data_IF_933916395940
#
_entry.id   IF_933916395940
#
_cell.length_a   1.000
_cell.length_b   1.000
_cell.length_c   1.000
_cell.angle_alpha   90.00
_cell.angle_beta   90.00
_cell.angle_gamma   90.00
#
_symmetry.space_group_name_H-M   'P 1'
#
loop_
_entity.id
_entity.type
_entity.pdbx_description
1 polymer ?
#
# COMPACT_ATOMS: atom_id res chain seq x y z
N UNK A 1 -1.07 4.58 3.69
CA UNK A 1 -1.81 4.71 2.78
C UNK A 1 -1.50 4.25 1.59
N UNK A 2 -2.14 3.89 0.73
CA UNK A 2 -1.48 3.14 -0.61
C UNK A 2 -1.96 3.46 -1.67
N UNK A 3 -1.87 4.81 -1.91
CA UNK A 3 -2.62 5.06 -3.48
C UNK A 3 -2.45 4.54 -4.52
N UNK A 4 -3.92 3.60 -5.32
CA UNK A 4 -4.37 2.80 -5.92
C UNK A 4 -3.17 2.53 -6.95
N UNK A 5 -2.79 4.02 -7.76
CA UNK A 5 -2.16 4.00 -9.02
C UNK A 5 -0.61 3.67 -8.63
N UNK A 6 -0.14 4.01 -7.20
CA UNK A 6 1.49 3.93 -6.82
C UNK A 6 2.26 2.72 -6.74
N UNK A 7 1.03 2.26 -5.96
CA UNK A 7 1.52 0.76 -5.06
C UNK A 7 1.00 -0.72 -5.94
N UNK A 8 -0.01 -0.47 -6.87
CA UNK A 8 -0.84 -1.44 -8.15
C UNK A 8 -1.50 -1.61 -7.84
N UNK A 9 -2.69 -0.87 -7.03
CA UNK A 9 -3.78 -1.81 -6.43
C UNK A 9 -4.33 -2.66 -7.10
N UNK A 10 -4.97 -3.90 -7.17
CA UNK A 10 -5.72 -5.05 -8.18
C UNK A 10 -7.19 -4.74 -8.67
N UNK A 11 -8.00 -3.31 -8.09
CA UNK A 11 -8.96 -3.34 -8.69
C UNK A 11 -8.83 -2.07 -9.30
N UNK A 12 -8.08 -1.14 -9.28
CA UNK A 12 -7.95 0.30 -9.92
C UNK A 12 -6.88 0.97 -10.58
N UNK A 13 -6.10 -0.17 -10.50
CA UNK A 13 -4.87 0.04 -11.23
C UNK A 13 -5.18 0.34 -12.57
N UNK A 14 -5.23 1.26 -14.02
CA UNK A 14 -5.19 1.43 -14.92
C UNK A 14 -3.45 2.03 -15.39
N UNK A 15 -3.41 1.29 -16.42
CA UNK A 15 -1.85 1.76 -17.47
C UNK A 15 -1.85 2.65 -17.83
N UNK A 16 -1.39 3.57 -18.19
CA UNK A 16 -1.28 5.11 -18.74
C UNK A 16 -0.95 4.70 -20.12
N UNK A 17 -1.63 4.90 -21.21
CA UNK A 17 -1.01 4.63 -22.52
C UNK A 17 0.09 5.44 -22.93
N UNK A 18 0.76 6.51 -22.28
CA UNK A 18 2.07 7.37 -22.41
C UNK A 18 3.04 6.68 -21.59
N UNK A 19 4.30 6.52 -22.34
CA UNK A 19 4.86 5.59 -21.90
C UNK A 19 5.38 4.53 -21.31
N UNK A 20 4.71 3.26 -22.11
CA UNK A 20 3.79 2.10 -22.12
C UNK A 20 5.06 1.07 -20.91
N UNK A 21 6.20 1.36 -21.79
CA UNK A 21 7.67 0.53 -20.89
C UNK A 21 7.55 1.08 -19.85
N UNK A 22 7.79 1.84 -19.30
CA UNK A 22 7.92 3.03 -17.88
C UNK A 22 7.04 2.49 -16.67
N UNK A 23 5.75 2.82 -17.07
CA UNK A 23 5.08 2.43 -16.10
C UNK A 23 4.39 1.08 -15.14
N UNK A 24 4.82 0.08 -16.04
CA UNK A 24 4.51 -1.03 -15.02
C UNK A 24 5.85 -1.20 -14.68
N UNK A 25 7.47 -0.98 -14.67
CA UNK A 25 8.82 -1.63 -14.36
C UNK A 25 8.65 -0.48 -13.34
N UNK A 26 8.27 0.75 -13.15
CA UNK A 26 7.79 2.00 -12.29
C UNK A 26 7.34 1.54 -10.88
N UNK A 27 5.77 0.78 -11.12
CA UNK A 27 4.96 0.71 -10.44
C UNK A 27 5.53 -1.36 -9.78
N UNK A 28 6.12 -2.13 -10.55
CA UNK A 28 6.74 -2.77 -9.67
C UNK A 28 7.87 -3.03 -8.91
N UNK A 29 8.51 -2.01 -9.06
CA UNK A 29 9.98 -1.25 -8.07
C UNK A 29 9.33 -0.64 -7.15
N UNK A 30 7.81 0.31 -7.37
CA UNK A 30 7.42 0.50 -5.90
C UNK A 30 6.72 -0.60 -4.96
N UNK A 31 6.05 -1.59 -5.70
CA UNK A 31 5.53 -2.59 -4.85
C UNK A 31 7.01 -3.61 -4.30
N UNK A 32 8.19 -3.58 -4.75
CA UNK A 32 8.69 -4.11 -3.92
C UNK A 32 9.46 -3.17 -3.14
N UNK A 33 9.48 -2.09 -3.31
CA UNK A 33 10.08 -1.50 -2.21
C UNK A 33 8.97 -1.55 -0.78
N UNK A 34 7.72 -1.27 -1.26
CA UNK A 34 7.04 -1.80 -0.42
C UNK A 34 7.30 -3.08 0.82
N UNK A 35 7.26 -3.91 -0.33
CA UNK A 35 7.61 -5.53 0.68
C UNK A 35 8.67 -5.26 1.59
N UNK A 36 10.15 -4.85 1.03
CA UNK A 36 11.32 -4.26 1.43
C UNK A 36 11.10 -3.81 2.80
N UNK A 37 10.07 -2.65 2.69
CA UNK A 37 9.62 -1.72 3.74
C UNK A 37 8.90 -2.25 4.74
N UNK A 38 7.93 -2.92 4.51
CA UNK A 38 6.94 -3.87 5.57
C UNK A 38 8.01 -5.12 6.47
N UNK A 39 8.71 -5.57 5.73
CA UNK A 39 9.65 -6.54 6.32
C UNK A 39 10.51 -5.59 7.34
N UNK A 40 10.77 -4.74 6.99
CA UNK A 40 11.93 -4.31 7.87
C UNK A 40 11.44 -3.43 8.98
N UNK A 41 10.39 -3.09 8.61
CA UNK A 41 9.35 -2.59 9.79
C UNK A 41 9.24 -3.71 11.09
N UNK A 42 8.52 -4.96 10.49
CA UNK A 42 8.50 -5.95 10.83
C UNK A 42 9.41 -6.78 12.06
N UNK A 43 10.47 -6.44 11.06
CA UNK A 43 11.77 -6.89 11.75
C UNK A 43 11.96 -6.12 13.19
N UNK A 44 11.89 -5.01 12.91
CA UNK A 44 12.11 -3.73 14.11
C UNK A 44 10.83 -4.19 14.97
N UNK A 45 9.89 -4.53 15.24
CA UNK A 45 9.26 -5.09 16.24
C UNK A 45 7.66 -3.96 15.48
N UNK A 46 7.44 -3.64 14.56
CA UNK A 46 6.48 -2.65 14.54
C UNK A 46 5.07 -3.28 13.67
N UNK A 47 4.10 -3.25 14.16
CA UNK A 47 3.02 -3.61 13.71
C UNK A 47 2.50 -3.31 12.23
N UNK A 48 2.83 -3.17 11.00
CA UNK A 48 2.33 -2.57 9.51
C UNK A 48 1.01 -2.80 8.83
N UNK A 49 0.42 -1.61 9.57
CA UNK A 49 -1.08 -1.63 8.65
C UNK A 49 -1.27 -0.68 7.76
N UNK A 50 -1.50 -1.64 6.63
CA UNK A 50 -1.83 -1.01 5.28
C UNK A 50 -3.14 -0.87 5.05
N UNK A 51 -3.79 0.18 3.99
CA UNK A 51 -4.85 0.58 3.69
C UNK A 51 -4.37 1.18 2.00
N UNK A 52 -5.96 0.88 1.39
CA UNK A 52 -5.83 1.52 0.01
C UNK A 52 -6.28 2.82 0.28
N UNK A 53 -6.21 3.61 -0.60
CA UNK A 53 -6.71 5.38 -0.82
C UNK A 53 -8.02 5.02 -1.15
N UNK A 54 -8.73 4.11 -1.68
CA UNK A 54 -10.49 3.43 -2.09
C UNK A 54 -10.81 3.48 -1.01
N UNK A 55 -10.57 2.84 0.43
CA UNK A 55 -11.15 2.19 1.38
C UNK A 55 -12.14 3.42 2.34
N UNK A 56 -12.54 3.35 2.50
CA UNK A 56 -13.59 4.05 3.20
C UNK A 56 -13.31 4.45 4.88
N UNK A 57 -12.83 6.06 4.54
CA UNK A 57 -11.66 6.07 5.63
C UNK A 57 -11.92 5.88 7.42
N UNK A 58 -13.53 5.97 7.59
CA UNK A 58 -14.03 5.82 9.05
C UNK A 58 -13.99 4.04 9.21
N UNK A 59 -13.98 3.14 8.20
CA UNK A 59 -13.36 1.48 8.20
C UNK A 59 -12.20 1.79 8.62
N UNK A 60 -11.16 2.68 8.21
CA UNK A 60 -9.94 2.78 8.07
C UNK A 60 -9.31 3.07 9.65
N UNK A 61 -10.04 4.21 10.02
CA UNK A 61 -9.54 4.66 11.13
C UNK A 61 -10.29 3.11 12.23
N UNK A 62 -11.50 2.91 12.21
CA UNK A 62 -11.78 1.73 13.41
C UNK A 62 -10.75 0.46 13.29
N UNK A 63 -10.41 0.57 12.13
CA UNK A 63 -9.43 -0.79 12.02
C UNK A 63 -8.10 -0.24 12.83
N UNK A 64 -7.85 0.65 12.87
CA UNK A 64 -6.73 1.21 13.30
C UNK A 64 -6.64 1.36 14.55
N UNK A 65 -7.69 1.77 15.48
CA UNK A 65 -7.72 1.89 16.61
C UNK A 65 -7.97 1.09 17.46
N UNK A 66 -8.74 -0.45 16.73
CA UNK A 66 -8.87 -2.03 16.97
C UNK A 66 -7.40 -2.64 17.57
N UNK A 67 -6.45 -2.14 16.31
CA UNK A 67 -5.07 -2.36 16.52
C UNK A 67 -4.46 -1.72 17.33
N UNK A 68 -4.30 -0.61 17.47
CA UNK A 68 -3.76 0.04 18.74
C UNK A 68 -3.88 -0.28 20.39
N UNK A 69 -5.95 -0.37 20.21
CA UNK A 69 -6.03 -0.93 21.65
C UNK A 69 -5.78 -2.30 22.20
N UNK A 70 -5.69 -3.22 21.38
CA UNK A 70 -5.23 -4.47 21.46
C UNK A 70 -3.36 -4.98 21.22
N UNK A 71 -2.75 -3.58 21.44
CA UNK A 71 -1.21 -3.81 22.03
C UNK A 71 -1.18 -3.33 23.00
#
# INVERSE_FOLDING_TARGET
MDGCFWHGCPLHLRMPRANPDYWPAKIARNMERDRETNEKLTEAGWRVLRFWEHEDPDDVARRIEQAVRQA
#
